data_IF_033326336083
#
_entry.id   IF_033326336083
#
_cell.length_a   1.000
_cell.length_b   1.000
_cell.length_c   1.000
_cell.angle_alpha   90.00
_cell.angle_beta   90.00
_cell.angle_gamma   90.00
#
_symmetry.space_group_name_H-M   'P 1'
#
loop_
_entity.id
_entity.type
_entity.pdbx_description
1 polymer ?
#
# COMPACT_ATOMS: atom_id res chain seq x y z
N UNK A 1 16.47 8.74 -0.89
CA UNK A 1 18.28 9.33 -0.32
C UNK A 1 19.15 8.63 -0.46
N UNK A 2 19.43 7.65 -1.80
CA UNK A 2 20.23 7.38 -1.55
C UNK A 2 20.97 8.45 -2.70
N UNK A 3 22.55 8.56 -2.81
CA UNK A 3 23.07 9.60 -3.47
C UNK A 3 23.70 8.60 -5.26
N UNK A 4 23.40 7.66 -5.52
CA UNK A 4 23.81 6.61 -6.75
C UNK A 4 22.96 5.44 -6.36
N UNK A 5 23.66 5.23 -7.53
CA UNK A 5 22.38 3.80 -8.40
C UNK A 5 23.56 2.75 -7.90
N UNK A 6 24.38 2.15 -7.72
CA UNK A 6 25.09 1.48 -6.89
C UNK A 6 24.63 1.43 -5.51
N UNK A 7 24.59 2.38 -4.72
CA UNK A 7 23.93 2.38 -3.50
C UNK A 7 22.69 2.10 -3.40
N UNK A 8 21.75 2.51 -4.49
CA UNK A 8 20.40 2.67 -4.52
C UNK A 8 19.95 1.22 -4.29
N UNK A 9 20.72 0.37 -5.48
CA UNK A 9 20.37 -0.97 -5.66
C UNK A 9 20.89 -1.95 -4.22
N UNK A 10 22.06 -1.47 -3.53
CA UNK A 10 22.39 -2.00 -2.66
C UNK A 10 21.45 -2.02 -1.04
N UNK A 11 21.16 -0.55 -1.05
CA UNK A 11 19.79 -0.24 -0.20
C UNK A 11 18.75 -1.11 -0.16
N UNK A 12 18.15 -1.05 -1.69
CA UNK A 12 17.49 -1.93 -1.90
C UNK A 12 16.87 -3.39 -1.50
N UNK A 13 18.36 -3.91 -2.03
CA UNK A 13 18.38 -5.40 -1.53
C UNK A 13 18.69 -5.63 0.28
N UNK A 14 19.35 -4.79 0.70
CA UNK A 14 19.26 -4.82 2.07
C UNK A 14 17.80 -4.07 3.22
N UNK A 15 16.88 -3.80 2.12
CA UNK A 15 15.56 -3.29 3.07
C UNK A 15 14.32 -4.18 2.53
N UNK A 16 14.67 -5.17 1.24
CA UNK A 16 13.41 -5.23 0.81
C UNK A 16 14.20 -6.77 1.25
N UNK A 17 15.21 -7.02 1.12
CA UNK A 17 15.52 -8.65 1.43
C UNK A 17 14.80 -9.40 2.63
N UNK A 18 14.91 -10.67 2.36
CA UNK A 18 13.88 -11.38 3.71
C UNK A 18 15.17 -11.28 4.86
N UNK A 19 14.43 -11.50 5.91
CA UNK A 19 14.66 -11.40 7.25
C UNK A 19 15.93 -12.46 7.57
N UNK A 20 15.68 -13.83 7.05
CA UNK A 20 16.76 -14.52 6.76
C UNK A 20 17.70 -14.45 5.45
N UNK A 21 18.90 -14.85 5.14
CA UNK A 21 19.93 -15.43 3.83
C UNK A 21 18.67 -15.79 3.63
N UNK A 22 19.11 -15.98 2.24
CA UNK A 22 18.52 -17.32 1.22
C UNK A 22 20.06 -17.18 0.06
N UNK A 23 19.78 -18.13 -0.40
CA UNK A 23 20.82 -18.49 -1.61
C UNK A 23 20.23 -17.31 -3.07
N UNK A 24 19.21 -17.27 -2.92
CA UNK A 24 18.39 -16.54 -3.84
C UNK A 24 18.79 -14.78 -3.64
N UNK A 25 18.84 -14.60 -2.48
CA UNK A 25 19.22 -13.04 -2.35
C UNK A 25 20.76 -13.03 -2.27
N UNK A 26 21.44 -14.34 -2.05
CA UNK A 26 22.82 -14.05 -2.07
C UNK A 26 22.97 -13.81 -4.05
N UNK A 27 22.29 -14.73 -5.11
CA UNK A 27 22.60 -14.29 -6.17
C UNK A 27 22.16 -12.55 -6.64
N UNK A 28 21.20 -12.68 -6.16
CA UNK A 28 21.14 -11.21 -6.13
C UNK A 28 21.74 -10.05 -5.62
N UNK A 29 22.62 -10.54 -4.66
CA UNK A 29 23.32 -9.92 -4.23
C UNK A 29 24.70 -9.67 -5.15
N UNK A 30 25.08 -10.89 -5.84
CA UNK A 30 26.44 -11.06 -6.44
C UNK A 30 25.75 -10.42 -7.96
N UNK A 31 24.79 -10.49 -8.74
CA UNK A 31 24.04 -9.99 -9.76
C UNK A 31 24.51 -8.02 -10.03
N UNK A 32 24.42 -7.57 -8.23
CA UNK A 32 24.23 -6.03 -8.01
C UNK A 32 26.05 -5.51 -8.25
N UNK A 33 26.72 -6.90 -7.15
CA UNK A 33 28.06 -6.10 -7.02
C UNK A 33 28.95 -6.29 -8.65
N UNK A 34 28.77 -7.71 -9.37
CA UNK A 34 29.03 -7.96 -10.34
C UNK A 34 28.67 -7.38 -11.65
N UNK A 35 27.54 -6.21 -11.13
CA UNK A 35 27.52 -5.38 -12.32
C UNK A 35 29.07 -4.28 -13.34
N UNK A 36 29.48 -4.18 -14.61
CA UNK A 36 30.22 -3.46 -14.64
C UNK A 36 29.91 -2.10 -14.47
N UNK A 37 28.37 -1.58 -14.02
CA UNK A 37 28.38 -0.06 -13.87
C UNK A 37 28.38 0.22 -12.16
N UNK A 38 28.68 -0.75 -11.42
CA UNK A 38 28.67 -1.14 -10.36
C UNK A 38 29.96 -0.28 -9.52
N UNK A 39 29.67 0.56 -8.97
CA UNK A 39 31.40 1.89 -8.39
C UNK A 39 31.16 1.50 -6.75
N UNK A 40 32.28 0.72 -6.65
CA UNK A 40 32.46 0.58 -4.63
C UNK A 40 32.63 1.66 -4.69
N UNK A 41 33.57 2.42 -5.06
CA UNK A 41 34.13 3.88 -3.64
C UNK A 41 32.96 4.66 -3.84
N UNK A 42 32.06 4.77 -4.36
CA UNK A 42 30.91 5.34 -4.09
C UNK A 42 29.87 4.85 -3.03
N UNK A 43 29.87 3.21 -2.69
CA UNK A 43 28.93 2.69 -2.05
C UNK A 43 29.98 3.29 -0.68
N UNK A 44 31.45 2.69 -0.78
CA UNK A 44 32.17 3.34 0.94
C UNK A 44 31.95 4.96 0.88
N UNK A 45 31.48 5.95 0.21
CA UNK A 45 31.85 7.07 0.23
C UNK A 45 30.06 7.57 0.85
N UNK A 46 28.53 6.43 1.21
CA UNK A 46 27.57 7.09 1.28
C UNK A 46 27.56 6.44 2.66
N UNK A 47 26.74 7.45 3.22
CA UNK A 47 26.15 8.01 4.52
C UNK A 47 25.35 7.16 5.13
N UNK A 48 25.15 5.49 5.15
CA UNK A 48 24.46 4.41 5.35
C UNK A 48 23.88 4.82 6.36
N UNK A 49 24.52 4.87 7.47
CA UNK A 49 23.64 5.24 8.98
C UNK A 49 22.70 5.96 8.99
N UNK A 50 23.21 7.59 8.36
CA UNK A 50 22.15 8.50 8.01
C UNK A 50 20.56 8.38 7.19
N UNK A 51 21.28 7.24 6.11
CA UNK A 51 20.35 6.99 5.23
C UNK A 51 18.89 5.86 5.79
N UNK A 52 19.83 5.17 6.52
CA UNK A 52 19.22 3.86 7.04
C UNK A 52 18.48 4.39 8.51
N UNK A 53 18.52 5.26 9.16
CA UNK A 53 18.05 6.13 10.09
C UNK A 53 16.44 6.86 9.72
N UNK A 54 17.16 7.43 8.18
CA UNK A 54 15.62 8.19 7.42
C UNK A 54 15.16 7.26 7.15
N UNK A 55 15.30 6.48 6.68
CA UNK A 55 13.96 5.09 5.79
C UNK A 55 13.22 4.70 6.95
N UNK A 56 14.45 4.49 8.11
CA UNK A 56 13.59 3.85 9.56
C UNK A 56 12.54 4.74 9.96
N UNK A 57 12.72 5.65 10.24
CA UNK A 57 12.04 7.05 10.87
C UNK A 57 10.90 6.98 9.67
N UNK A 58 10.51 6.80 8.60
CA UNK A 58 9.62 6.71 8.00
C UNK A 58 8.33 5.42 8.12
N UNK A 59 9.11 4.45 8.70
CA UNK A 59 8.17 3.20 9.48
C UNK A 59 7.98 3.49 10.91
N UNK A 60 9.17 3.97 11.66
CA UNK A 60 8.57 4.29 12.86
C UNK A 60 8.81 5.39 13.43
N UNK A 61 7.65 6.16 14.15
CA UNK A 61 7.45 7.79 14.88
C UNK A 61 7.83 8.56 13.84
N UNK A 62 6.76 9.59 13.79
CA UNK A 62 6.97 10.92 13.37
C UNK A 62 5.85 11.46 14.37
N UNK A 63 6.50 11.82 15.53
CA UNK A 63 5.22 12.24 17.11
C UNK A 63 4.07 13.00 16.41
N UNK A 64 3.71 14.03 16.96
CA UNK A 64 2.17 14.83 17.08
C UNK A 64 2.54 15.97 16.18
N UNK A 65 2.32 15.65 14.85
CA UNK A 65 2.51 17.31 13.86
C UNK A 65 3.25 16.85 12.72
N UNK A 66 4.30 15.73 12.61
CA UNK A 66 4.95 15.68 11.35
C UNK A 66 3.75 14.47 10.32
N UNK A 67 3.89 14.92 8.67
CA UNK A 67 2.81 14.45 7.46
C UNK A 67 3.20 13.19 7.52
N UNK A 68 1.95 12.10 7.32
CA UNK A 68 1.90 10.88 6.89
C UNK A 68 2.17 11.21 5.21
N UNK A 69 2.42 12.39 4.78
CA UNK A 69 2.71 12.57 3.31
C UNK A 69 3.70 12.23 2.70
N UNK A 70 3.65 11.08 2.27
CA UNK A 70 4.30 10.07 1.33
C UNK A 70 3.36 8.62 1.23
N UNK A 71 3.46 7.72 -0.01
CA UNK A 71 2.69 7.03 -0.54
C UNK A 71 1.02 7.30 -0.78
N UNK A 72 0.85 8.29 -0.90
CA UNK A 72 -0.53 8.93 -1.24
C UNK A 72 -1.50 8.86 -0.32
N UNK A 73 -0.97 9.26 0.72
CA UNK A 73 -1.87 9.93 1.85
C UNK A 73 -2.70 11.12 2.18
N UNK A 74 -3.82 11.61 2.46
CA UNK A 74 -4.66 12.91 2.52
C UNK A 74 -4.99 12.76 3.54
N UNK A 75 -4.76 14.14 4.25
CA UNK A 75 -4.72 14.67 5.76
C UNK A 75 -6.11 15.81 5.97
N UNK A 76 -7.21 15.39 6.35
CA UNK A 76 -8.27 16.45 6.37
C UNK A 76 -8.68 16.81 8.12
N UNK A 77 -8.75 18.14 8.29
CA UNK A 77 -9.06 18.97 9.55
C UNK A 77 -10.44 17.87 10.01
N UNK A 78 -10.41 17.66 11.27
CA UNK A 78 -12.25 17.11 11.61
C UNK A 78 -12.76 18.33 12.10
N UNK A 79 -13.47 18.84 12.14
CA UNK A 79 -14.70 19.41 13.02
C UNK A 79 -15.39 18.75 13.90
N UNK A 80 -16.43 19.29 14.79
CA UNK A 80 -17.57 18.65 14.83
C UNK A 80 -18.66 19.97 15.79
N UNK A 81 -19.38 19.81 15.52
CA UNK A 81 -20.42 20.66 16.43
C UNK A 81 -21.07 20.72 17.72
N UNK A 82 -20.65 21.27 18.77
CA UNK A 82 -20.92 20.85 20.19
C UNK A 82 -21.38 22.11 20.46
N UNK A 83 -23.26 21.42 20.63
CA UNK A 83 -24.33 22.34 21.14
C UNK A 83 -23.81 22.51 22.49
N UNK A 84 -23.92 23.92 22.78
CA UNK A 84 -24.04 24.37 24.58
C UNK A 84 -25.13 25.26 24.72
N UNK A 85 -25.94 24.70 26.28
CA UNK A 85 -27.28 24.97 26.80
C UNK A 85 -27.05 26.56 26.70
N UNK A 86 -28.61 27.30 26.70
CA UNK A 86 -28.63 28.58 26.68
C UNK A 86 -28.26 28.79 28.23
N UNK A 87 -27.69 28.20 29.11
CA UNK A 87 -27.42 28.74 30.41
C UNK A 87 -26.24 28.78 31.05
N UNK A 88 -25.38 28.38 29.63
CA UNK A 88 -23.70 28.27 29.76
C UNK A 88 -23.49 29.96 29.51
N UNK A 89 -22.43 30.11 29.66
CA UNK A 89 -21.53 32.06 29.91
C UNK A 89 -21.60 31.35 27.97
N UNK A 90 -21.76 31.01 27.12
CA UNK A 90 -21.50 30.80 26.02
C UNK A 90 -22.60 30.23 24.86
N UNK A 91 -23.97 30.24 25.46
CA UNK A 91 -24.72 29.31 24.53
C UNK A 91 -24.54 29.70 22.97
N UNK A 92 -25.22 28.66 22.09
CA UNK A 92 -25.13 27.82 20.90
C UNK A 92 -24.88 26.56 20.37
N UNK A 93 -24.10 26.64 19.18
CA UNK A 93 -23.44 25.92 18.57
C UNK A 93 -22.17 26.05 17.85
N UNK A 94 -21.18 25.55 18.42
CA UNK A 94 -19.59 26.21 17.91
C UNK A 94 -19.13 24.35 17.25
N UNK A 95 -18.19 24.93 16.49
CA UNK A 95 -17.33 24.06 15.92
C UNK A 95 -15.75 24.24 16.47
N UNK A 96 -15.55 22.55 16.95
CA UNK A 96 -14.45 22.62 18.06
C UNK A 96 -13.65 21.16 16.96
N UNK A 97 -12.37 21.65 16.74
CA UNK A 97 -11.69 21.00 15.97
C UNK A 97 -11.11 19.76 17.09
N UNK A 98 -11.15 18.09 16.70
CA UNK A 98 -11.36 17.21 17.07
C UNK A 98 -9.59 16.54 16.75
N UNK A 99 -9.45 16.82 15.62
CA UNK A 99 -8.05 16.20 15.14
C UNK A 99 -7.97 16.42 13.51
N UNK A 100 -6.70 15.81 12.93
CA UNK A 100 -6.18 14.98 11.85
C UNK A 100 -6.75 14.19 11.30
N UNK A 101 -7.87 13.88 10.53
CA UNK A 101 -7.86 12.57 9.84
C UNK A 101 -6.96 12.38 8.44
N UNK A 102 -6.34 10.94 8.98
CA UNK A 102 -5.66 10.43 7.64
C UNK A 102 -6.20 9.45 6.79
N UNK A 103 -6.64 10.00 5.61
CA UNK A 103 -7.46 8.82 4.32
C UNK A 103 -6.59 8.84 3.46
N UNK A 104 -7.17 7.41 2.15
CA UNK A 104 -6.56 7.47 1.11
C UNK A 104 -7.21 7.00 0.64
N UNK A 105 -7.64 7.31 -1.03
CA UNK A 105 -8.65 6.84 -1.57
C UNK A 105 -8.39 5.52 -2.54
N UNK A 106 -9.58 4.89 -2.11
CA UNK A 106 -9.55 3.69 -2.60
C UNK A 106 -9.04 3.59 -3.88
N UNK A 107 -9.64 4.45 -5.07
CA UNK A 107 -9.07 4.37 -6.51
C UNK A 107 -7.88 4.62 -6.37
N UNK A 108 -6.91 5.65 -5.77
CA UNK A 108 -5.94 5.64 -5.83
C UNK A 108 -4.77 4.58 -5.33
N UNK A 109 -5.44 3.81 -4.22
CA UNK A 109 -4.62 2.19 -3.70
C UNK A 109 -4.71 1.31 -5.26
N UNK A 110 -6.13 1.33 -5.79
CA UNK A 110 -6.23 0.34 -6.54
C UNK A 110 -5.48 0.90 -7.64
N UNK A 111 -5.13 2.19 -8.39
CA UNK A 111 -4.58 2.13 -9.41
C UNK A 111 -2.54 1.86 -9.15
N UNK A 112 -2.46 2.33 -8.02
CA UNK A 112 -1.08 2.23 -7.39
C UNK A 112 -0.77 0.25 -7.61
N UNK A 113 -2.00 -0.13 -7.09
CA UNK A 113 -1.51 -1.72 -6.91
C UNK A 113 -1.31 -2.27 -8.45
N UNK A 114 -2.76 -1.74 -9.11
CA UNK A 114 -2.40 -2.67 -10.59
C UNK A 114 -1.31 -1.66 -11.71
N UNK A 115 -1.00 -0.72 -11.31
CA UNK A 115 0.40 0.05 -12.46
C UNK A 115 1.54 -0.98 -11.75
N UNK A 116 1.98 -1.34 -10.56
CA UNK A 116 2.78 -2.42 -10.30
C UNK A 116 3.33 -3.60 -10.91
N UNK A 117 4.12 -3.74 -12.24
CA UNK A 117 4.37 -4.82 -12.74
C UNK A 117 4.27 -6.48 -12.05
N UNK A 118 5.26 -5.97 -10.46
CA UNK A 118 5.18 -7.03 -9.44
C UNK A 118 3.87 -7.66 -8.77
N UNK A 119 3.19 -6.53 -9.01
CA UNK A 119 1.84 -6.73 -7.71
C UNK A 119 0.72 -7.43 -8.62
N UNK A 120 0.58 -6.95 -10.20
CA UNK A 120 -0.07 -6.92 -11.47
C UNK A 120 -0.27 -8.46 -11.85
N UNK A 121 0.76 -9.35 -11.53
CA UNK A 121 0.81 -10.87 -11.80
C UNK A 121 0.17 -11.55 -10.42
N UNK A 122 0.22 -10.96 -9.60
CA UNK A 122 -0.55 -11.34 -8.50
C UNK A 122 -2.08 -10.70 -8.23
N UNK A 123 -2.49 -10.25 -8.99
CA UNK A 123 -3.89 -10.32 -8.56
C UNK A 123 -4.74 -10.37 -10.10
N UNK A 124 -6.13 -11.02 -8.91
CA UNK A 124 -7.29 -11.50 -9.45
C UNK A 124 -8.44 -10.88 -9.88
N UNK A 125 -7.92 -10.52 -11.13
CA UNK A 125 -9.14 -9.84 -12.44
C UNK A 125 -10.22 -10.45 -12.51
N UNK A 126 -10.44 -11.79 -12.84
CA UNK A 126 -11.71 -12.29 -13.13
C UNK A 126 -12.37 -13.21 -11.51
N UNK A 127 -13.31 -12.94 -11.40
CA UNK A 127 -14.40 -13.83 -10.38
C UNK A 127 -14.18 -15.50 -10.62
N UNK A 128 -14.36 -16.17 -9.50
CA UNK A 128 -14.16 -17.55 -10.19
C UNK A 128 -15.18 -17.87 -8.80
N UNK A 129 -15.93 -19.39 -8.84
CA UNK A 129 -16.33 -19.97 -7.86
C UNK A 129 -15.60 -21.25 -7.52
N UNK A 130 -15.58 -20.95 -6.29
CA UNK A 130 -14.89 -21.92 -5.33
C UNK A 130 -15.31 -23.28 -4.54
N UNK A 131 -15.13 -24.56 -5.20
CA UNK A 131 -16.18 -25.22 -4.50
C UNK A 131 -15.18 -26.32 -4.02
N UNK A 132 -16.47 -26.62 -2.47
CA UNK A 132 -15.71 -27.90 -1.84
C UNK A 132 -16.22 -28.99 -2.18
N UNK A 133 -16.07 -30.07 -1.99
CA UNK A 133 -16.94 -30.92 -2.91
C UNK A 133 -16.09 -32.44 -1.62
N UNK A 134 -16.99 -32.66 -0.65
CA UNK A 134 -17.07 -34.17 0.25
C UNK A 134 -17.77 -35.18 -0.65
N UNK A 135 -17.16 -36.66 -0.59
CA UNK A 135 -17.39 -37.50 -1.45
C UNK A 135 -19.23 -37.63 -1.20
N UNK A 136 -19.78 -37.56 -0.31
CA UNK A 136 -21.27 -37.95 0.06
C UNK A 136 -21.97 -36.61 0.05
N UNK A 137 -21.48 -35.62 -0.41
CA UNK A 137 -22.17 -34.31 -0.49
C UNK A 137 -22.34 -32.93 -1.82
N UNK A 138 -23.39 -32.60 -2.17
CA UNK A 138 -22.99 -32.08 -3.35
C UNK A 138 -22.17 -31.00 -3.48
N UNK A 139 -21.22 -30.61 -3.80
CA UNK A 139 -20.54 -29.11 -4.48
C UNK A 139 -21.33 -27.87 -3.49
N UNK A 140 -20.31 -27.67 -2.31
CA UNK A 140 -21.04 -26.13 -1.58
C UNK A 140 -19.74 -24.84 -1.69
N UNK A 141 -20.20 -23.93 -2.39
CA UNK A 141 -19.59 -22.82 -2.68
C UNK A 141 -18.75 -22.39 -1.47
N UNK A 142 -17.32 -22.33 -1.68
CA UNK A 142 -16.31 -21.92 -0.58
C UNK A 142 -16.54 -20.00 -0.63
N UNK A 143 -16.92 -19.71 1.06
CA UNK A 143 -16.34 -18.43 1.25
C UNK A 143 -15.24 -18.10 1.59
N UNK A 144 -14.32 -17.23 1.03
CA UNK A 144 -13.25 -16.88 1.25
C UNK A 144 -12.86 -15.28 0.91
N UNK A 145 -12.13 -14.99 -0.09
CA UNK A 145 -11.46 -13.78 -0.83
C UNK A 145 -12.93 -12.88 -1.71
N UNK A 146 -12.59 -12.15 -1.78
CA UNK A 146 -13.72 -10.88 -2.61
C UNK A 146 -13.43 -11.50 -4.23
N UNK A 147 -12.79 -12.25 -4.64
CA UNK A 147 -12.93 -12.80 -5.84
C UNK A 147 -13.78 -14.02 -6.26
N UNK A 148 -13.88 -14.96 -4.87
CA UNK A 148 -14.93 -16.44 -5.10
C UNK A 148 -15.60 -15.66 -4.31
N UNK A 149 -16.40 -14.39 -3.93
CA UNK A 149 -17.69 -13.98 -3.53
C UNK A 149 -18.28 -14.21 -4.88
N UNK A 150 -20.30 -14.34 -4.43
CA UNK A 150 -21.36 -14.31 -5.29
C UNK A 150 -21.47 -13.17 -5.53
N UNK A 151 -20.94 -11.42 -4.38
CA UNK A 151 -21.38 -10.33 -5.01
C UNK A 151 -20.16 -9.52 -6.36
N UNK A 152 -19.07 -10.30 -6.05
CA UNK A 152 -18.28 -9.75 -7.07
C UNK A 152 -18.73 -10.75 -8.58
N UNK A 153 -19.15 -11.96 -8.42
CA UNK A 153 -19.43 -12.92 -9.52
C UNK A 153 -20.51 -12.33 -9.91
N UNK A 154 -21.22 -11.52 -9.81
CA UNK A 154 -22.41 -10.62 -10.22
C UNK A 154 -22.20 -9.27 -10.67
N UNK A 155 -21.42 -8.62 -10.17
CA UNK A 155 -20.78 -7.52 -10.43
C UNK A 155 -20.04 -7.41 -11.98
N UNK A 156 -19.41 -8.61 -11.81
CA UNK A 156 -18.60 -8.93 -13.26
C UNK A 156 -19.81 -9.30 -14.43
N UNK A 157 -20.60 -10.06 -14.32
CA UNK A 157 -21.64 -10.30 -15.28
C UNK A 157 -22.41 -8.99 -15.40
N UNK A 158 -23.01 -8.12 -14.44
CA UNK A 158 -23.41 -6.51 -14.86
C UNK A 158 -22.69 -6.04 -15.48
N UNK A 159 -21.20 -5.77 -15.27
CA UNK A 159 -20.72 -5.16 -16.39
C UNK A 159 -20.21 -5.27 -17.75
N UNK A 160 -20.37 -7.03 -17.78
CA UNK A 160 -20.03 -7.29 -19.10
C UNK A 160 -21.49 -7.12 -19.87
N UNK A 161 -22.58 -7.23 -18.92
CA UNK A 161 -23.91 -7.23 -20.07
C UNK A 161 -24.13 -5.68 -19.76
N UNK A 162 -23.37 -4.74 -19.50
CA UNK A 162 -23.82 -3.37 -19.78
C UNK A 162 -23.17 -2.23 -21.07
N UNK A 163 -23.66 -1.56 -21.90
CA UNK A 163 -23.91 -1.33 -22.36
C UNK A 163 -22.28 -0.64 -23.09
N UNK A 164 -21.57 -0.81 -23.93
CA UNK A 164 -20.40 -0.02 -24.07
C UNK A 164 -20.17 1.24 -23.90
N UNK A 165 -19.02 1.48 -23.47
CA UNK A 165 -19.04 2.79 -22.90
C UNK A 165 -18.41 3.85 -23.92
N UNK A 166 -19.40 5.05 -24.06
CA UNK A 166 -19.05 6.28 -25.11
C UNK A 166 -17.95 7.12 -25.03
N UNK A 167 -17.19 6.31 -26.05
CA UNK A 167 -16.57 6.93 -26.98
C UNK A 167 -15.04 5.87 -26.23
N UNK A 168 -14.86 4.62 -25.89
CA UNK A 168 -13.88 3.69 -25.97
C UNK A 168 -14.06 2.79 -27.24
#
# INVERSE_FOLDING_TARGET
PYPNRSSFLLGDWYWNGGIQKSKESFKELMKIVGNPKFRPERVNSTRWDSINAQLQAGAEETGPGQPFEGAGWTKTAVTIKVPFHKRTLKPGVYNYYVGDMYHRSLISVIREKLANPQHDEFFHYQPYNLFWQCRESPPINVYGELYTSETFLKAHQDLHQSPPELGC
#
